data_IF_796387566334
#
_entry.id   IF_796387566334
#
_cell.length_a   1.000
_cell.length_b   1.000
_cell.length_c   1.000
_cell.angle_alpha   90.00
_cell.angle_beta   90.00
_cell.angle_gamma   90.00
#
_symmetry.space_group_name_H-M   'P 1'
#
loop_
_entity.id
_entity.type
_entity.pdbx_description
1 polymer ?
#
# COMPACT_ATOMS: atom_id res chain seq x y z
N UNK A 1 30.44 -33.05 26.41
CA UNK A 1 29.63 -32.50 25.25
C UNK A 1 29.80 -31.24 25.11
N UNK A 2 29.77 -30.98 24.26
CA UNK A 2 29.64 -29.47 23.56
C UNK A 2 28.91 -29.50 22.63
N UNK A 3 27.54 -28.91 22.62
CA UNK A 3 26.88 -28.50 22.22
C UNK A 3 26.51 -27.16 21.50
N UNK A 4 26.81 -27.09 20.36
CA UNK A 4 27.18 -25.73 19.35
C UNK A 4 25.71 -25.50 18.96
N UNK A 5 24.86 -24.89 19.45
CA UNK A 5 23.75 -24.11 18.98
C UNK A 5 24.01 -23.37 18.19
N UNK A 6 24.35 -23.38 16.92
CA UNK A 6 24.69 -22.82 16.04
C UNK A 6 22.97 -22.20 15.37
N UNK A 7 22.83 -20.68 16.07
CA UNK A 7 21.55 -19.64 16.04
C UNK A 7 22.09 -18.95 14.13
N UNK A 8 21.60 -19.97 13.53
CA UNK A 8 21.82 -19.47 11.93
C UNK A 8 20.56 -18.68 11.65
N UNK A 9 20.16 -17.45 12.37
CA UNK A 9 19.34 -16.66 12.11
C UNK A 9 19.97 -16.26 10.49
N UNK A 10 19.29 -17.04 9.71
CA UNK A 10 19.11 -16.38 8.71
C UNK A 10 18.45 -15.75 8.02
N UNK A 11 18.55 -14.32 8.49
CA UNK A 11 18.02 -13.01 8.36
C UNK A 11 18.00 -12.75 6.40
N UNK A 12 17.43 -13.53 5.85
CA UNK A 12 17.04 -13.38 4.39
C UNK A 12 17.38 -11.50 5.03
N UNK A 13 17.86 -11.07 4.28
CA UNK A 13 17.34 -9.72 3.77
C UNK A 13 16.34 -9.46 2.71
N UNK A 14 14.85 -9.22 3.45
CA UNK A 14 13.94 -9.08 2.95
C UNK A 14 14.24 -8.22 1.74
N UNK A 15 14.07 -8.75 0.67
CA UNK A 15 14.26 -7.42 -0.47
C UNK A 15 13.34 -6.32 -0.04
N UNK A 16 14.01 -5.08 0.05
CA UNK A 16 12.94 -4.08 0.55
C UNK A 16 11.60 -4.21 -0.39
N UNK A 17 10.59 -4.36 -0.13
CA UNK A 17 9.72 -4.33 -1.00
C UNK A 17 9.72 -2.78 -1.82
N UNK A 18 8.81 -2.69 -2.76
CA UNK A 18 8.87 -2.18 -4.24
C UNK A 18 7.96 -0.67 -3.62
N UNK A 19 7.48 -0.92 -2.65
CA UNK A 19 6.78 0.31 -2.12
C UNK A 19 7.75 1.26 -1.59
N UNK A 20 8.60 0.60 -0.71
CA UNK A 20 10.05 0.87 0.05
C UNK A 20 10.41 1.88 -0.82
N UNK A 21 10.89 1.45 -2.09
CA UNK A 21 12.03 1.73 -2.85
C UNK A 21 11.38 3.14 -3.40
N UNK A 22 10.06 2.90 -3.82
CA UNK A 22 9.74 4.12 -4.59
C UNK A 22 9.34 5.22 -3.33
N UNK A 23 9.54 5.08 -2.19
CA UNK A 23 9.41 5.79 -1.53
C UNK A 23 10.73 6.76 -1.15
N UNK A 24 11.87 6.21 -1.27
CA UNK A 24 13.16 6.47 -0.53
C UNK A 24 13.67 7.21 -1.97
N UNK A 25 12.91 6.39 -3.03
CA UNK A 25 13.90 7.14 -4.47
C UNK A 25 12.76 8.28 -4.54
N UNK A 26 11.77 8.69 -3.84
CA UNK A 26 10.37 9.97 -3.58
C UNK A 26 11.88 10.86 -2.66
N UNK A 27 12.19 10.31 -1.61
CA UNK A 27 13.37 11.14 -0.47
C UNK A 27 13.68 12.07 -1.30
N UNK A 28 14.65 11.50 -2.22
CA UNK A 28 15.60 11.67 -2.76
C UNK A 28 16.10 12.19 -3.66
N UNK A 29 14.59 12.44 -4.48
CA UNK A 29 13.82 13.05 -6.18
C UNK A 29 14.12 14.51 -5.76
N UNK A 30 14.02 15.50 -4.43
CA UNK A 30 13.87 16.89 -4.42
C UNK A 30 14.27 16.88 -2.47
N UNK A 31 14.88 18.07 -2.13
CA UNK A 31 15.35 18.47 -0.97
C UNK A 31 14.01 18.99 0.05
N UNK A 32 12.98 19.09 -0.45
CA UNK A 32 11.72 19.30 0.26
C UNK A 32 11.24 18.22 1.08
N UNK A 33 11.36 17.12 0.23
CA UNK A 33 10.72 15.85 0.73
C UNK A 33 11.03 15.35 1.50
N UNK A 34 12.27 15.36 2.29
CA UNK A 34 12.64 14.73 3.50
C UNK A 34 12.22 15.75 4.69
N UNK A 35 11.78 17.05 4.59
CA UNK A 35 11.55 18.00 5.22
C UNK A 35 9.92 17.78 5.46
N UNK A 36 9.38 17.49 4.22
CA UNK A 36 7.64 17.07 4.35
C UNK A 36 7.35 15.99 5.54
N UNK A 37 8.38 14.51 4.75
CA UNK A 37 8.33 13.22 5.47
C UNK A 37 8.70 13.53 7.07
N UNK A 38 9.38 14.49 7.76
CA UNK A 38 9.61 14.97 8.81
C UNK A 38 8.36 15.82 9.54
N UNK A 39 7.68 16.05 9.25
CA UNK A 39 6.54 16.41 9.66
C UNK A 39 5.36 15.33 10.06
N UNK A 40 5.17 15.94 11.75
CA UNK A 40 3.87 14.93 12.30
C UNK A 40 2.54 15.33 11.74
N UNK A 41 2.62 16.19 10.36
CA UNK A 41 0.98 16.52 10.29
C UNK A 41 0.94 15.60 8.56
N UNK A 42 2.04 14.99 8.65
CA UNK A 42 1.74 14.31 6.81
C UNK A 42 1.94 12.84 7.23
N UNK A 43 1.41 12.04 6.28
CA UNK A 43 1.10 10.31 5.83
C UNK A 43 2.22 10.86 4.53
N UNK A 44 2.72 9.56 4.03
CA UNK A 44 3.19 8.92 2.89
C UNK A 44 2.51 7.95 2.53
N UNK A 45 1.75 7.60 1.59
CA UNK A 45 1.65 6.33 1.00
C UNK A 45 1.84 6.06 -0.40
N UNK A 46 2.42 4.74 -0.05
CA UNK A 46 2.67 4.13 -1.02
C UNK A 46 1.77 2.98 -1.56
N UNK A 47 1.39 2.65 -2.60
CA UNK A 47 0.50 1.38 -3.11
C UNK A 47 1.14 0.99 -4.48
N UNK A 48 1.44 -0.42 -4.44
CA UNK A 48 1.99 -1.07 -5.33
C UNK A 48 1.13 -2.43 -5.78
N UNK A 49 0.75 -2.21 -7.11
CA UNK A 49 -0.14 -3.08 -7.76
C UNK A 49 0.49 -4.37 -8.73
N UNK A 50 0.66 -5.57 -9.23
CA UNK A 50 1.10 -6.19 -9.52
C UNK A 50 0.40 -6.91 -10.01
N UNK A 51 0.52 -7.42 -11.25
CA UNK A 51 -0.15 -9.15 -11.52
C UNK A 51 1.28 -10.20 -11.36
N UNK A 52 0.73 -11.28 -10.59
CA UNK A 52 1.53 -12.39 -10.25
C UNK A 52 1.01 -13.67 -11.45
N UNK A 53 1.92 -14.08 -11.87
CA UNK A 53 1.90 -15.26 -12.93
C UNK A 53 0.37 -16.42 -12.74
N UNK A 54 -0.03 -16.47 -11.52
CA UNK A 54 -1.31 -17.49 -11.50
C UNK A 54 -2.52 -16.63 -10.90
N UNK A 55 -3.00 -14.96 -12.35
CA UNK A 55 -4.35 -13.93 -11.93
C UNK A 55 -4.46 -13.83 -10.62
N UNK A 56 -3.39 -13.56 -9.95
CA UNK A 56 -3.58 -12.63 -8.64
C UNK A 56 -2.85 -11.58 -8.89
N UNK A 57 -3.70 -10.61 -8.24
CA UNK A 57 -3.10 -9.73 -8.33
C UNK A 57 -2.66 -9.29 -6.52
N UNK A 58 -0.97 -8.99 -6.88
CA UNK A 58 -0.83 -8.25 -5.66
C UNK A 58 -0.78 -7.33 -5.37
N UNK A 59 -1.05 -6.47 -4.17
CA UNK A 59 -1.18 -5.08 -3.65
C UNK A 59 0.06 -4.81 -2.35
N UNK A 60 0.61 -4.55 -2.37
CA UNK A 60 2.04 -4.04 -1.63
C UNK A 60 1.43 -2.89 -1.26
N UNK A 61 1.35 -2.12 0.06
CA UNK A 61 0.94 -1.08 0.69
C UNK A 61 1.76 -0.83 1.84
N UNK A 62 2.27 0.77 2.04
CA UNK A 62 3.37 0.53 2.63
C UNK A 62 2.92 2.47 3.03
N UNK A 63 2.69 2.45 4.61
CA UNK A 63 2.46 3.97 4.94
C UNK A 63 3.66 3.94 5.58
N UNK A 64 4.17 6.03 5.65
CA UNK A 64 5.04 5.94 6.29
C UNK A 64 4.70 7.42 7.24
N UNK A 65 4.99 7.30 8.10
CA UNK A 65 4.74 8.72 9.21
C UNK A 65 5.62 8.76 10.15
N UNK A 66 5.78 9.90 10.72
CA UNK A 66 7.25 10.79 11.48
C UNK A 66 6.63 9.89 12.85
N UNK A 67 5.52 10.15 13.13
CA UNK A 67 4.93 9.52 14.69
C UNK A 67 4.46 8.69 14.62
N UNK A 68 4.19 8.29 15.76
CA UNK A 68 3.82 6.76 15.93
C UNK A 68 2.51 6.24 16.02
N UNK A 69 2.18 5.09 15.26
CA UNK A 69 0.51 5.25 14.70
C UNK A 69 -0.39 4.67 15.94
N UNK A 70 0.27 4.78 17.03
CA UNK A 70 -0.62 4.34 18.21
C UNK A 70 -1.79 4.99 18.53
N UNK A 71 -1.72 6.13 18.02
CA UNK A 71 -2.74 7.04 18.20
C UNK A 71 -3.49 7.16 16.99
N UNK A 72 -3.29 6.10 15.77
CA UNK A 72 -4.39 6.34 14.72
C UNK A 72 -5.71 5.75 14.77
N UNK A 73 -6.66 5.70 14.41
CA UNK A 73 -7.79 4.86 14.04
C UNK A 73 -7.24 3.73 13.56
N UNK A 74 -8.04 2.18 13.61
CA UNK A 74 -8.04 1.33 12.41
C UNK A 74 -8.20 2.01 11.34
N UNK A 75 -7.18 1.71 10.40
CA UNK A 75 -6.98 1.33 8.74
C UNK A 75 -8.11 0.57 8.63
N UNK A 76 -8.75 0.54 7.30
CA UNK A 76 -9.44 -0.95 6.44
C UNK A 76 -8.62 -0.45 4.80
N UNK A 77 -8.59 -1.45 4.81
CA UNK A 77 -8.14 -1.15 3.67
C UNK A 77 -8.86 -2.22 2.54
N UNK A 78 -9.74 -1.79 1.56
CA UNK A 78 -10.29 -2.59 0.41
C UNK A 78 -10.06 -2.76 -0.79
N UNK A 79 -9.40 -4.03 -1.41
CA UNK A 79 -9.16 -4.17 -2.84
C UNK A 79 -9.99 -4.94 -3.86
N UNK A 80 -10.66 -3.86 -4.71
CA UNK A 80 -12.07 -4.68 -5.69
C UNK A 80 -11.29 -4.83 -6.83
N UNK A 81 -10.83 -5.97 -7.43
CA UNK A 81 -10.78 -5.90 -8.83
C UNK A 81 -12.11 -4.85 -9.81
N UNK A 82 -11.59 -4.67 -10.64
CA UNK A 82 -12.65 -4.23 -11.54
C UNK A 82 -12.84 -4.18 -13.10
N UNK A 83 -13.34 -4.50 -14.01
CA UNK A 83 -13.59 -4.44 -15.58
C UNK A 83 -13.80 -3.04 -16.17
N UNK A 84 -13.12 -2.99 -16.72
CA UNK A 84 -13.35 -1.76 -17.79
C UNK A 84 -14.17 -2.24 -19.11
N UNK A 85 -15.63 -1.92 -19.06
CA UNK A 85 -16.09 -1.83 -20.13
C UNK A 85 -17.03 -0.72 -20.97
N UNK A 86 -16.30 -0.69 -22.65
CA UNK A 86 -17.31 0.69 -23.39
C UNK A 86 -18.47 0.15 -23.63
N UNK A 87 -19.08 1.19 -23.44
CA UNK A 87 -20.72 1.22 -23.82
C UNK A 87 -20.94 1.74 -25.21
N UNK A 88 -22.35 1.40 -25.56
CA UNK A 88 -22.20 2.05 -26.80
C UNK A 88 -22.11 3.80 -26.67
N UNK A 89 -22.36 4.50 -25.61
CA UNK A 89 -21.89 6.25 -25.90
C UNK A 89 -20.66 6.37 -25.70
N UNK A 90 -19.44 5.88 -25.90
CA UNK A 90 -18.21 5.85 -26.34
C UNK A 90 -17.83 6.06 -24.39
N UNK A 91 -18.34 5.78 -23.66
CA UNK A 91 -17.94 5.92 -22.23
C UNK A 91 -17.53 4.44 -21.90
N UNK A 92 -16.67 4.93 -21.12
CA UNK A 92 -15.93 3.64 -20.47
C UNK A 92 -16.49 3.65 -18.51
N UNK A 93 -16.98 2.42 -18.67
CA UNK A 93 -17.90 1.87 -17.18
C UNK A 93 -16.77 0.87 -16.77
N UNK A 94 -16.70 1.69 -15.33
CA UNK A 94 -15.81 0.60 -14.27
C UNK A 94 -17.09 -0.78 -13.48
N UNK A 95 -16.78 -1.80 -13.81
CA UNK A 95 -17.74 -2.70 -12.85
C UNK A 95 -16.60 -3.95 -11.96
N UNK A 96 -16.90 -3.87 -10.63
CA UNK A 96 -16.47 -4.78 -10.11
C UNK A 96 -16.54 -6.01 -10.80
N UNK A 97 -15.51 -6.90 -10.42
CA UNK A 97 -15.39 -8.52 -10.58
C UNK A 97 -14.78 -9.07 -9.41
N UNK A 98 -15.40 -10.42 -9.55
CA UNK A 98 -14.61 -11.44 -8.37
C UNK A 98 -14.84 -11.01 -7.18
N UNK A 99 -14.32 -11.01 -5.85
CA UNK A 99 -14.46 -11.05 -4.45
C UNK A 99 -13.29 -9.65 -3.79
N UNK A 100 -14.34 -8.50 -3.34
CA UNK A 100 -13.41 -7.77 -2.66
C UNK A 100 -12.40 -8.31 -1.36
N UNK A 101 -11.07 -8.07 -1.49
CA UNK A 101 -10.71 -8.34 -0.28
C UNK A 101 -10.35 -7.50 0.36
N UNK A 102 -10.71 -7.83 1.94
CA UNK A 102 -10.68 -6.25 3.15
C UNK A 102 -9.63 -6.93 3.84
N UNK A 103 -8.96 -5.89 4.33
CA UNK A 103 -8.16 -6.07 5.22
C UNK A 103 -8.41 -4.67 6.43
N UNK A 104 -8.34 -5.43 7.66
CA UNK A 104 -7.97 -4.32 9.00
C UNK A 104 -6.92 -4.29 9.92
N UNK A 105 -6.57 -3.07 9.81
CA UNK A 105 -4.91 -2.92 10.45
C UNK A 105 -5.79 -2.08 11.65
N UNK A 106 -5.41 -3.07 13.14
CA UNK A 106 -5.72 -2.22 14.12
C UNK A 106 -4.36 -1.61 14.58
N UNK A 107 -4.60 -0.20 15.59
CA UNK A 107 -3.48 0.63 15.57
C UNK A 107 -2.50 0.36 16.36
N UNK A 108 -2.35 -0.60 16.59
CA UNK A 108 -1.43 -1.80 17.88
C UNK A 108 -0.58 -3.20 16.75
N UNK A 109 -0.91 -3.36 15.42
CA UNK A 109 -0.40 -3.99 14.79
C UNK A 109 1.12 -3.62 14.37
N UNK A 110 1.89 -4.67 14.74
CA UNK A 110 3.55 -4.51 14.05
C UNK A 110 3.81 -3.48 13.43
N UNK A 111 4.22 -2.48 13.95
CA UNK A 111 4.84 -1.73 12.48
C UNK A 111 6.19 -1.27 12.67
N UNK A 112 7.06 -1.68 11.70
CA UNK A 112 8.33 -1.84 11.75
C UNK A 112 8.65 -0.10 11.36
N UNK A 113 9.74 -0.11 12.50
CA UNK A 113 10.40 1.07 12.19
C UNK A 113 11.39 1.26 11.07
N UNK A 114 11.03 1.79 9.86
CA UNK A 114 12.04 1.78 9.03
C UNK A 114 12.92 3.02 8.91
N UNK A 115 14.16 3.11 8.49
CA UNK A 115 15.54 4.05 8.52
C UNK A 115 14.61 5.11 8.06
N UNK A 116 13.27 5.14 7.02
CA UNK A 116 12.77 6.42 6.64
C UNK A 116 11.45 7.06 7.80
N UNK A 117 11.48 6.26 8.32
CA UNK A 117 9.89 6.57 9.44
C UNK A 117 9.30 5.21 10.09
N UNK A 118 8.24 5.69 10.01
CA UNK A 118 7.17 4.60 10.96
C UNK A 118 6.79 3.98 9.61
N UNK A 119 7.34 2.60 9.30
CA UNK A 119 6.31 1.33 8.06
C UNK A 119 4.89 0.58 8.51
N UNK A 120 4.21 1.05 8.48
CA UNK A 120 3.01 -0.13 8.10
C UNK A 120 2.63 -0.84 6.83
N UNK A 121 2.95 -2.21 6.92
CA UNK A 121 3.46 -2.63 5.80
C UNK A 121 2.01 -3.99 4.84
N UNK A 122 1.25 -3.44 4.93
CA UNK A 122 -0.14 -4.79 4.32
C UNK A 122 0.30 -5.09 2.94
N UNK A 123 0.32 -6.04 2.89
CA UNK A 123 0.60 -7.14 1.64
C UNK A 123 -0.94 -7.90 1.41
N UNK A 124 -1.41 -7.53 0.26
CA UNK A 124 -2.51 -8.37 0.41
C UNK A 124 -2.55 -9.12 -1.26
N UNK A 125 -2.68 -10.17 -1.12
CA UNK A 125 -3.34 -10.88 -2.11
C UNK A 125 -4.73 -11.14 -2.50
N UNK A 126 -4.91 -10.91 -3.58
CA UNK A 126 -6.46 -10.78 -4.09
C UNK A 126 -6.64 -11.32 -5.02
N UNK A 127 -7.55 -12.54 -5.38
CA UNK A 127 -7.48 -12.95 -6.31
C UNK A 127 -8.57 -12.56 -7.24
N UNK A 128 -8.33 -11.78 -8.63
CA UNK A 128 -8.76 -11.18 -9.56
C UNK A 128 -8.91 -12.49 -10.98
N UNK A 129 -10.16 -12.29 -10.75
CA UNK A 129 -10.44 -12.88 -12.19
C UNK A 129 -9.98 -12.53 -13.33
N UNK A 130 -10.08 -13.55 -15.08
CA UNK A 130 -9.51 -13.43 -16.02
C UNK A 130 -9.82 -11.76 -16.36
N UNK A 131 -10.93 -11.56 -16.23
CA UNK A 131 -11.61 -10.44 -16.99
C UNK A 131 -11.55 -8.97 -16.63
N UNK A 132 -10.50 -9.23 -15.21
CA UNK A 132 -10.43 -8.13 -14.25
C UNK A 132 -9.62 -7.44 -15.42
N UNK A 133 -9.31 -6.17 -15.65
CA UNK A 133 -8.52 -5.06 -16.04
C UNK A 133 -8.01 -4.09 -15.30
N UNK A 134 -8.56 -3.74 -14.13
CA UNK A 134 -8.21 -2.42 -12.89
C UNK A 134 -8.24 -3.09 -11.77
N UNK A 135 -7.66 -2.43 -11.06
CA UNK A 135 -8.16 -2.83 -9.33
C UNK A 135 -7.90 -1.69 -8.67
N UNK A 136 -9.52 -1.34 -8.07
CA UNK A 136 -9.00 -0.28 -7.13
C UNK A 136 -8.82 -0.59 -5.44
N UNK A 137 -8.34 0.49 -5.00
CA UNK A 137 -7.72 0.30 -3.84
C UNK A 137 -7.86 1.51 -3.01
N UNK A 138 -8.87 1.14 -1.96
CA UNK A 138 -9.74 1.96 -0.86
C UNK A 138 -8.78 1.90 0.43
N UNK A 139 -8.24 2.98 0.80
CA UNK A 139 -8.04 2.87 2.20
C UNK A 139 -9.04 4.10 2.90
N UNK A 140 -9.62 3.30 4.27
CA UNK A 140 -10.69 4.19 4.64
C UNK A 140 -9.79 4.30 6.22
N UNK A 141 -10.49 5.27 6.84
CA UNK A 141 -9.94 5.87 7.96
C UNK A 141 -8.25 6.35 8.25
N UNK A 142 -7.56 6.68 7.04
CA UNK A 142 -6.03 6.88 7.04
C UNK A 142 -5.73 8.43 8.03
N UNK A 143 -6.88 9.25 7.65
CA UNK A 143 -7.26 10.15 8.48
C UNK A 143 -8.41 10.54 8.88
N UNK A 144 -8.04 10.90 9.91
CA UNK A 144 -9.55 10.99 11.37
C UNK A 144 -10.68 11.05 10.46
N UNK A 145 -11.13 10.16 10.50
CA UNK A 145 -12.49 9.32 9.65
C UNK A 145 -13.16 10.57 8.11
N UNK A 146 -12.08 11.36 7.80
CA UNK A 146 -12.20 12.53 7.02
C UNK A 146 -12.42 12.30 5.13
N UNK A 147 -11.70 11.36 5.02
CA UNK A 147 -11.09 10.79 3.63
C UNK A 147 -11.06 9.54 3.28
N UNK A 148 -11.74 8.91 2.41
CA UNK A 148 -11.15 8.11 1.76
C UNK A 148 -10.23 7.94 1.01
N UNK A 149 -9.09 7.15 0.25
CA UNK A 149 -8.36 7.32 -0.74
C UNK A 149 -8.64 6.02 -1.90
N UNK A 150 -8.69 6.72 -3.33
CA UNK A 150 -9.34 5.63 -3.89
C UNK A 150 -8.07 5.79 -4.84
N UNK A 151 -7.32 4.89 -4.98
CA UNK A 151 -6.34 4.44 -6.41
C UNK A 151 -6.60 3.51 -7.16
N UNK A 152 -6.95 3.38 -8.58
CA UNK A 152 -7.60 2.93 -9.53
C UNK A 152 -6.39 2.73 -10.43
N UNK A 153 -5.97 1.51 -10.34
CA UNK A 153 -4.89 1.34 -11.15
C UNK A 153 -4.59 -0.24 -12.51
N UNK A 154 -4.43 -0.55 -13.46
CA UNK A 154 -4.40 -1.20 -14.39
C UNK A 154 -4.05 -1.83 -13.93
N UNK A 155 -4.28 -3.42 -14.34
CA UNK A 155 -3.92 -4.53 -13.57
C UNK A 155 -2.81 -5.18 -14.86
N UNK A 156 -1.76 -4.43 -15.06
CA UNK A 156 -0.54 -4.82 -15.87
C UNK A 156 0.66 -6.24 -15.81
N UNK A 157 1.14 -7.10 -16.54
CA UNK A 157 1.96 -8.14 -16.48
C UNK A 157 3.32 -7.32 -15.87
N UNK A 158 3.16 -5.90 -15.08
CA UNK A 158 4.35 -5.35 -14.00
C UNK A 158 3.92 -4.59 -13.06
N UNK A 159 4.43 -4.11 -12.31
CA UNK A 159 4.34 -3.47 -11.31
C UNK A 159 4.17 -1.89 -11.51
N UNK A 160 2.54 -1.43 -11.27
CA UNK A 160 2.14 -0.05 -11.27
C UNK A 160 2.08 0.31 -9.97
N UNK A 161 2.70 1.74 -9.56
CA UNK A 161 2.71 2.29 -8.31
C UNK A 161 2.37 4.08 -8.56
N UNK A 162 1.60 4.10 -7.43
CA UNK A 162 1.22 5.27 -7.08
C UNK A 162 1.45 5.52 -5.57
N UNK A 163 2.40 6.80 -5.30
CA UNK A 163 2.64 7.53 -4.26
C UNK A 163 1.85 8.89 -4.10
N UNK A 164 1.44 8.91 -2.78
CA UNK A 164 0.50 9.87 -2.39
C UNK A 164 1.23 10.93 -0.94
N UNK A 165 1.27 11.63 -1.05
CA UNK A 165 1.64 12.33 0.52
C UNK A 165 0.27 13.16 0.83
N UNK A 166 -0.21 12.90 1.99
CA UNK A 166 -1.45 13.79 1.75
C UNK A 166 -1.53 14.42 3.85
N UNK A 167 -1.77 15.24 4.30
CA UNK A 167 -2.07 15.87 5.65
C UNK A 167 -2.61 14.87 6.47
N UNK A 168 -2.57 14.40 7.63
CA UNK A 168 -3.37 13.93 8.37
C UNK A 168 -4.17 14.08 9.08
N UNK A 169 -4.23 15.55 8.90
CA UNK A 169 -5.92 16.65 9.33
C UNK A 169 -6.20 16.84 8.61
N UNK A 170 -7.65 17.11 8.36
CA UNK A 170 -8.44 17.86 7.54
C UNK A 170 -8.82 19.10 7.99
N UNK A 171 -8.11 20.18 7.75
CA UNK A 171 -8.75 21.72 7.96
C UNK A 171 -9.82 21.38 6.98
#
# INVERSE_FOLDING_TARGET
>A
MLVAIILSTSAIAQESKRSEQLYADWLRSSPQNPILAASPDYVALVVVVSRNENTAVNVDISIFASEDFDSMPPIEILVQPKKSIERDDEKTVRVPVGVETRLKFLGSTNVTRGPNGLVAQPQIIANAPEEASEVEVRILNLIDNCRSIWIEDSIMNGPKASLLVLPLFCN
#
